data_IF_259885769823
#
_entry.id   IF_259885769823
#
_cell.length_a   1.000
_cell.length_b   1.000
_cell.length_c   1.000
_cell.angle_alpha   90.00
_cell.angle_beta   90.00
_cell.angle_gamma   90.00
#
_symmetry.space_group_name_H-M   'P 1'
#
loop_
_entity.id
_entity.type
_entity.pdbx_description
1 polymer ?
#
# COMPACT_ATOMS: atom_id res chain seq x y z
N UNK A 1 -17.24 -10.14 7.34
CA UNK A 1 -16.67 -10.93 6.08
C UNK A 1 -15.58 -10.00 6.20
N UNK A 2 -14.01 -10.14 6.97
CA UNK A 2 -13.08 -9.84 7.27
C UNK A 2 -11.99 -10.43 5.97
N UNK A 3 -12.59 -10.94 4.47
CA UNK A 3 -11.92 -11.64 3.41
C UNK A 3 -11.19 -10.65 2.62
N UNK A 4 -9.82 -10.94 3.27
CA UNK A 4 -8.85 -10.42 1.95
C UNK A 4 -9.38 -11.59 0.76
N UNK A 5 -9.82 -10.08 0.03
CA UNK A 5 -10.45 -9.91 -1.34
C UNK A 5 -9.60 -9.29 -2.51
N UNK A 6 -8.75 -10.22 -3.58
CA UNK A 6 -8.04 -9.54 -4.67
C UNK A 6 -8.89 -9.87 -5.67
N UNK A 7 -9.20 -8.61 -6.49
CA UNK A 7 -9.21 -8.94 -8.12
C UNK A 7 -8.26 -9.13 -8.78
N UNK A 8 -8.32 -9.92 -9.92
CA UNK A 8 -7.20 -9.95 -11.33
C UNK A 8 -7.63 -8.61 -11.85
N UNK A 9 -6.08 -7.82 -12.36
CA UNK A 9 -6.74 -6.67 -12.91
C UNK A 9 -7.16 -6.38 -14.01
N UNK A 10 -7.40 -7.58 -14.90
CA UNK A 10 -8.06 -8.54 -15.61
C UNK A 10 -9.18 -8.08 -15.76
N UNK A 11 -9.57 -8.66 -14.64
CA UNK A 11 -11.64 -8.48 -14.19
C UNK A 11 -11.72 -10.23 -13.99
N UNK A 12 -10.84 -11.25 -14.58
CA UNK A 12 -11.30 -12.70 -15.19
C UNK A 12 -10.88 -13.54 -13.68
N UNK A 13 -10.54 -12.77 -12.40
CA UNK A 13 -10.58 -13.67 -11.54
C UNK A 13 -10.92 -12.95 -9.85
N UNK A 14 -10.79 -13.75 -8.98
CA UNK A 14 -11.41 -13.28 -7.59
C UNK A 14 -10.34 -14.08 -6.49
N UNK A 15 -9.56 -13.39 -6.24
CA UNK A 15 -8.90 -14.53 -5.55
C UNK A 15 -9.71 -13.99 -3.64
N UNK A 16 -9.45 -15.15 -3.35
CA UNK A 16 -10.29 -14.78 -2.24
C UNK A 16 -9.12 -16.24 -0.61
N UNK A 17 -9.34 -15.61 0.28
CA UNK A 17 -9.05 -17.04 1.55
C UNK A 17 -10.43 -18.00 2.38
N UNK A 18 -9.95 -18.84 2.04
CA UNK A 18 -11.00 -19.58 2.93
C UNK A 18 -10.56 -19.73 4.30
N UNK A 19 -11.21 -18.84 5.40
CA UNK A 19 -10.75 -18.78 6.88
C UNK A 19 -10.63 -19.85 7.44
N UNK A 20 -11.82 -20.66 7.63
CA UNK A 20 -12.27 -21.82 7.77
C UNK A 20 -10.63 -23.38 7.89
N UNK A 21 -10.23 -23.16 6.51
CA UNK A 21 -9.49 -24.09 6.33
C UNK A 21 -7.66 -23.27 6.38
N UNK A 22 -7.94 -22.11 6.25
CA UNK A 22 -6.68 -21.22 6.49
C UNK A 22 -5.59 -21.61 4.62
N UNK A 23 -6.89 -21.24 3.76
CA UNK A 23 -6.29 -21.71 2.36
C UNK A 23 -6.72 -20.55 1.23
N UNK A 24 -5.69 -20.36 0.20
CA UNK A 24 -6.32 -18.77 -0.70
C UNK A 24 -6.52 -19.69 -1.74
N UNK A 25 -7.98 -19.48 -2.37
CA UNK A 25 -8.51 -19.95 -4.02
C UNK A 25 -8.49 -19.20 -4.01
N UNK A 26 -9.37 -19.06 -6.16
CA UNK A 26 -9.81 -18.54 -6.79
C UNK A 26 -10.40 -18.95 -7.66
N UNK A 27 -11.14 -17.86 -7.85
CA UNK A 27 -12.59 -18.19 -8.31
C UNK A 27 -12.69 -17.66 -9.92
N UNK A 28 -12.67 -18.35 -11.14
CA UNK A 28 -12.21 -18.10 -12.60
C UNK A 28 -13.50 -17.68 -12.83
N UNK A 29 -14.40 -16.79 -13.95
CA UNK A 29 -15.20 -16.64 -13.73
C UNK A 29 -15.61 -16.85 -15.57
N UNK A 30 -15.05 -16.64 -16.29
CA UNK A 30 -15.09 -17.71 -17.83
C UNK A 30 -15.48 -18.66 -17.70
N UNK A 31 -15.27 -19.45 -16.67
CA UNK A 31 -15.38 -21.16 -16.42
C UNK A 31 -16.10 -21.65 -15.85
N UNK A 32 -16.58 -20.80 -14.35
CA UNK A 32 -17.22 -20.56 -13.41
C UNK A 32 -16.57 -21.62 -12.23
N UNK A 33 -15.48 -22.16 -12.40
CA UNK A 33 -14.70 -22.50 -11.45
C UNK A 33 -13.91 -22.45 -11.01
N UNK A 34 -14.04 -23.04 -9.34
CA UNK A 34 -13.07 -22.80 -8.08
C UNK A 34 -11.97 -23.63 -7.89
N UNK A 35 -10.71 -22.95 -7.75
CA UNK A 35 -9.40 -23.60 -7.67
C UNK A 35 -8.79 -23.18 -6.29
N UNK A 36 -8.92 -24.09 -5.44
CA UNK A 36 -7.71 -24.02 -4.35
C UNK A 36 -5.91 -23.60 -4.96
N UNK A 37 -5.48 -22.77 -4.36
CA UNK A 37 -4.36 -22.46 -4.68
C UNK A 37 -3.50 -22.96 -4.06
N UNK A 38 -3.16 -22.18 -2.53
CA UNK A 38 -2.39 -23.14 -1.45
C UNK A 38 -2.74 -22.70 -0.24
N UNK A 39 -2.34 -23.45 1.08
CA UNK A 39 -2.28 -23.21 2.18
C UNK A 39 -1.37 -22.18 3.22
N UNK A 40 -2.58 -21.17 3.20
CA UNK A 40 -1.59 -19.87 3.97
C UNK A 40 -1.43 -20.49 5.32
N UNK A 41 -0.22 -19.90 6.31
CA UNK A 41 -0.72 -20.37 7.72
C UNK A 41 -1.93 -19.56 8.32
N UNK A 42 -2.26 -18.44 7.69
CA UNK A 42 -3.30 -18.09 9.15
C UNK A 42 -4.14 -16.90 8.27
N UNK A 43 -5.55 -16.61 9.10
CA UNK A 43 -6.33 -16.31 7.94
C UNK A 43 -6.48 -14.44 8.30
N UNK A 44 -5.53 -13.92 8.63
CA UNK A 44 -5.19 -12.49 8.88
C UNK A 44 -4.37 -11.67 7.89
N UNK A 45 -3.84 -12.53 6.84
CA UNK A 45 -3.21 -12.03 6.10
C UNK A 45 -3.45 -10.63 5.10
N UNK A 46 -3.45 -9.71 5.05
CA UNK A 46 -2.88 -8.43 4.14
C UNK A 46 -2.34 -9.33 2.66
N UNK A 47 -3.61 -9.36 1.76
CA UNK A 47 -2.75 -9.53 0.29
C UNK A 47 -2.27 -8.59 -0.50
N UNK A 48 -1.55 -8.52 -1.49
CA UNK A 48 -1.25 -7.38 -2.59
C UNK A 48 -0.90 -7.99 -3.53
N UNK A 49 -2.18 -8.33 -4.06
CA UNK A 49 -1.47 -8.51 -5.96
C UNK A 49 -0.44 -7.45 -6.84
N UNK A 50 0.06 -8.16 -7.34
CA UNK A 50 1.36 -7.68 -7.84
C UNK A 50 0.53 -7.05 -9.75
N UNK A 51 1.77 -5.77 -9.68
CA UNK A 51 0.73 -5.19 -10.88
C UNK A 51 1.14 -6.00 -12.36
N UNK A 52 1.52 -6.93 -12.57
CA UNK A 52 1.76 -8.01 -13.82
C UNK A 52 1.00 -9.09 -13.33
N UNK A 53 -0.29 -9.28 -12.55
CA UNK A 53 -0.72 -10.22 -11.96
C UNK A 53 -0.04 -11.49 -12.06
N UNK A 54 0.99 -11.56 -11.31
CA UNK A 54 1.98 -12.73 -11.88
C UNK A 54 2.40 -13.16 -10.47
N UNK A 55 2.53 -12.44 -9.14
CA UNK A 55 2.05 -12.57 -8.13
C UNK A 55 1.21 -12.23 -6.42
N UNK A 56 0.94 -12.64 -5.73
CA UNK A 56 0.37 -12.56 -4.47
C UNK A 56 1.37 -12.30 -3.05
N UNK A 57 1.18 -11.35 -2.93
CA UNK A 57 2.23 -11.46 -1.99
C UNK A 57 1.24 -10.56 -0.66
N UNK A 58 1.74 -11.61 0.74
CA UNK A 58 1.22 -10.98 1.87
C UNK A 58 2.63 -10.87 3.37
N UNK A 59 2.30 -10.08 4.03
CA UNK A 59 2.88 -10.16 5.27
C UNK A 59 2.77 -10.30 6.71
N UNK A 60 3.11 -11.87 7.27
CA UNK A 60 2.79 -12.16 8.62
C UNK A 60 3.79 -12.30 9.64
N UNK A 61 4.05 -12.34 10.69
CA UNK A 61 5.09 -12.56 12.10
C UNK A 61 6.30 -12.43 11.13
N UNK A 62 6.63 -11.43 10.79
CA UNK A 62 7.83 -11.01 10.35
C UNK A 62 8.35 -11.96 9.19
N UNK A 63 7.84 -12.37 8.30
CA UNK A 63 7.63 -13.18 7.28
C UNK A 63 6.96 -12.76 6.02
N UNK A 64 7.51 -12.43 4.82
CA UNK A 64 6.95 -11.93 3.26
C UNK A 64 6.90 -13.30 3.03
N UNK A 65 5.24 -13.61 2.40
CA UNK A 65 4.82 -14.44 1.53
C UNK A 65 4.54 -14.45 0.28
N UNK A 66 5.32 -15.15 -0.39
CA UNK A 66 5.07 -14.75 -2.09
C UNK A 66 4.71 -15.76 -2.94
N UNK A 67 3.26 -15.90 -3.69
CA UNK A 67 2.89 -16.93 -4.29
C UNK A 67 3.26 -16.54 -5.88
N UNK A 68 3.60 -17.15 -6.64
CA UNK A 68 3.33 -17.12 -7.82
C UNK A 68 2.36 -17.87 -8.30
N UNK A 69 1.91 -17.50 -9.27
CA UNK A 69 0.51 -17.57 -9.33
C UNK A 69 0.38 -18.21 -10.86
N UNK A 70 1.65 -18.24 -11.90
CA UNK A 70 1.67 -19.04 -12.91
C UNK A 70 2.06 -20.46 -12.45
N UNK A 71 3.08 -20.81 -11.16
CA UNK A 71 3.43 -22.45 -11.22
C UNK A 71 2.86 -22.35 -9.55
N UNK A 72 2.64 -21.90 -9.04
CA UNK A 72 1.72 -22.17 -7.56
C UNK A 72 3.16 -22.30 -6.34
N UNK A 73 3.62 -21.87 -7.05
CA UNK A 73 4.77 -22.38 -5.93
C UNK A 73 4.89 -20.83 -4.55
N UNK A 74 5.09 -21.09 -3.22
CA UNK A 74 5.03 -20.26 -2.27
C UNK A 74 7.04 -20.11 -2.16
N UNK A 75 6.86 -18.84 -2.13
CA UNK A 75 8.65 -18.41 -1.46
C UNK A 75 8.09 -17.48 -0.22
N UNK A 76 9.15 -17.54 0.94
CA UNK A 76 8.88 -17.24 2.10
C UNK A 76 10.34 -16.29 2.24
N UNK A 77 10.33 -15.08 2.79
CA UNK A 77 11.79 -14.22 3.50
C UNK A 77 11.06 -13.83 4.85
N UNK A 78 12.05 -13.99 5.66
CA UNK A 78 12.13 -14.01 7.57
C UNK A 78 13.16 -12.53 7.13
N UNK A 79 12.54 -11.41 7.81
CA UNK A 79 13.10 -10.77 8.10
C UNK A 79 12.27 -10.22 9.51
N UNK A 80 12.70 -10.13 10.34
CA UNK A 80 12.64 -9.93 11.65
C UNK A 80 13.10 -8.38 12.92
N UNK A 81 12.76 -7.44 11.06
CA UNK A 81 13.21 -6.22 11.34
C UNK A 81 11.21 -5.62 11.16
N UNK A 82 10.68 -6.39 10.25
CA UNK A 82 9.34 -6.05 9.73
C UNK A 82 8.52 -5.98 10.97
N UNK A 83 7.40 -4.58 10.84
CA UNK A 83 7.10 -4.01 12.36
C UNK A 83 5.66 -4.06 11.69
N UNK A 84 5.16 -4.13 10.50
CA UNK A 84 3.63 -3.78 9.86
C UNK A 84 3.25 -5.04 9.19
N UNK A 85 1.97 -5.13 8.85
CA UNK A 85 1.28 -6.04 7.85
C UNK A 85 0.77 -5.13 6.34
N UNK A 86 1.22 -3.88 6.43
CA UNK A 86 1.58 -2.98 4.97
C UNK A 86 2.65 -3.76 4.12
N UNK A 87 1.74 -3.23 2.82
CA UNK A 87 3.22 -4.07 2.22
C UNK A 87 2.74 -3.48 0.79
N UNK A 88 3.56 -2.85 -0.38
CA UNK A 88 3.23 -1.91 -1.43
C UNK A 88 4.36 -2.44 -2.51
N UNK A 89 4.09 -2.94 -3.67
CA UNK A 89 4.55 -3.43 -4.76
C UNK A 89 5.12 -2.21 -5.63
N UNK A 90 6.42 -2.14 -6.19
CA UNK A 90 6.93 -1.28 -7.03
C UNK A 90 5.81 -1.76 -8.70
N UNK A 91 5.87 -0.18 -9.20
CA UNK A 91 4.69 -0.50 -10.20
C UNK A 91 5.32 -1.43 -11.06
N UNK A 92 5.95 -1.83 -11.75
CA UNK A 92 7.17 -3.01 -11.98
C UNK A 92 7.42 -4.10 -12.04
N UNK A 93 6.59 -4.49 -10.58
CA UNK A 93 6.24 -5.63 -10.30
C UNK A 93 7.66 -6.24 -9.76
N UNK A 94 8.81 -5.63 -9.79
CA UNK A 94 10.56 -6.01 -9.55
C UNK A 94 10.37 -6.43 -8.14
N UNK A 95 9.70 -5.35 -7.03
CA UNK A 95 9.66 -5.41 -5.73
C UNK A 95 8.31 -5.21 -5.13
N UNK A 96 8.68 -5.93 -3.23
CA UNK A 96 7.92 -5.17 -2.54
C UNK A 96 8.50 -4.40 -1.96
N UNK A 97 7.65 -3.19 -0.89
CA UNK A 97 8.31 -2.34 0.24
C UNK A 97 7.28 -2.67 1.23
N UNK A 98 8.34 -2.01 2.28
CA UNK A 98 7.32 -2.73 3.76
C UNK A 98 8.11 -1.85 4.77
N UNK A 99 6.72 -1.89 5.78
CA UNK A 99 7.61 -1.45 6.85
C UNK A 99 8.71 -1.90 8.11
N UNK A 100 9.57 -1.42 7.75
CA UNK A 100 10.88 -1.87 8.76
C UNK A 100 10.71 -1.11 10.08
N UNK A 101 11.19 -1.85 11.61
CA UNK A 101 11.55 -0.76 12.66
C UNK A 101 13.13 -1.79 13.36
N UNK A 102 13.87 -1.57 12.98
CA UNK A 102 15.33 -1.92 13.26
C UNK A 102 15.43 -0.72 14.62
N UNK A 103 15.65 -1.56 15.60
CA UNK A 103 15.76 -0.57 17.17
C UNK A 103 14.66 0.48 16.98
N UNK A 104 13.70 -0.19 16.69
CA UNK A 104 11.83 0.73 17.17
C UNK A 104 11.81 1.77 16.31
N UNK A 105 12.93 1.74 15.24
CA UNK A 105 13.22 3.03 14.46
C UNK A 105 12.09 3.04 12.84
N UNK A 106 11.30 2.96 12.40
CA UNK A 106 10.37 3.32 11.43
C UNK A 106 11.67 3.50 10.23
N UNK A 107 11.48 2.75 9.28
CA UNK A 107 11.93 3.37 7.40
C UNK A 107 10.77 1.95 6.71
N UNK A 108 11.63 2.48 5.73
CA UNK A 108 11.40 1.86 4.27
C UNK A 108 12.24 0.83 4.26
N UNK A 109 11.49 -0.36 4.11
CA UNK A 109 12.89 -1.47 3.67
C UNK A 109 11.94 -2.17 2.17
N UNK A 110 12.86 -2.91 1.26
CA UNK A 110 12.11 -3.45 0.53
C UNK A 110 12.75 -5.31 0.06
N UNK A 111 12.09 -6.02 -1.00
CA UNK A 111 12.53 -7.19 -1.01
C UNK A 111 12.64 -7.23 -3.17
N UNK A 112 13.70 -7.26 -3.43
CA UNK A 112 13.59 -7.42 -5.00
C UNK A 112 13.28 -9.31 -5.35
N UNK A 113 12.31 -9.13 -5.86
CA UNK A 113 11.09 -10.65 -6.27
C UNK A 113 12.68 -11.46 -6.87
N UNK A 114 13.06 -10.83 -7.70
CA UNK A 114 14.12 -12.06 -8.58
C UNK A 114 15.25 -12.73 -7.62
N UNK A 115 15.89 -11.81 -6.48
CA UNK A 115 17.08 -12.72 -6.61
C UNK A 115 16.82 -12.51 -5.04
N UNK A 116 15.56 -12.09 -4.17
CA UNK A 116 15.37 -12.18 -2.72
C UNK A 116 16.31 -11.26 -1.82
N UNK A 117 16.58 -10.00 -2.64
CA UNK A 117 18.01 -9.25 -1.92
C UNK A 117 17.14 -8.23 -1.32
N UNK A 118 17.42 -8.09 -0.23
CA UNK A 118 16.76 -6.90 0.80
C UNK A 118 17.21 -5.62 0.46
N UNK A 119 16.46 -4.54 0.32
CA UNK A 119 16.98 -3.21 -0.88
C UNK A 119 16.29 -1.88 0.89
N UNK A 120 17.38 -0.95 0.94
CA UNK A 120 17.17 -0.35 1.67
C UNK A 120 16.91 1.16 1.27
N UNK A 121 15.60 2.06 1.95
CA UNK A 121 15.16 3.29 1.16
C UNK A 121 15.87 4.45 2.14
N UNK A 122 16.41 5.19 1.72
CA UNK A 122 16.51 6.36 2.70
C UNK A 122 15.11 7.39 3.36
N UNK A 123 14.28 6.38 3.77
CA UNK A 123 13.04 6.79 4.35
C UNK A 123 12.76 6.47 5.55
N UNK A 124 13.23 7.51 6.93
CA UNK A 124 12.74 7.02 8.17
C UNK A 124 11.86 7.51 8.80
N UNK A 125 11.16 8.91 8.01
CA UNK A 125 9.60 9.03 8.84
C UNK A 125 8.94 9.31 7.80
N UNK A 126 7.85 7.94 8.15
CA UNK A 126 6.33 8.46 7.22
C UNK A 126 5.25 7.63 7.59
N UNK A 127 4.37 8.39 7.45
CA UNK A 127 2.94 7.77 7.99
C UNK A 127 2.72 6.48 6.50
N UNK A 128 1.36 5.57 7.47
CA UNK A 128 0.97 4.63 6.61
C UNK A 128 -0.14 4.90 5.60
N UNK A 129 0.14 4.52 4.04
CA UNK A 129 -0.35 4.72 3.20
C UNK A 129 -0.72 3.27 2.15
N UNK A 130 -2.18 2.89 1.68
CA UNK A 130 -2.09 2.30 0.61
C UNK A 130 -1.38 2.87 -0.94
N UNK A 131 -0.94 1.99 -1.86
CA UNK A 131 -0.52 2.23 -2.68
C UNK A 131 0.25 3.43 -2.72
N UNK A 132 1.73 3.79 -1.66
CA UNK A 132 2.07 5.20 -2.22
C UNK A 132 3.33 5.59 -3.27
N UNK A 133 3.32 3.84 -3.85
CA UNK A 133 4.49 4.61 -5.42
C UNK A 133 3.62 5.32 -6.57
N UNK A 134 4.44 6.42 -7.06
CA UNK A 134 4.07 6.75 -8.17
C UNK A 134 3.87 5.77 -9.20
N UNK A 135 2.61 6.11 -10.34
CA UNK A 135 3.09 4.97 -11.16
C UNK A 135 4.27 4.69 -12.05
N UNK A 136 5.12 5.85 -12.14
CA UNK A 136 6.54 5.71 -12.56
C UNK A 136 7.43 5.15 -11.74
N UNK A 137 7.22 4.91 -10.10
CA UNK A 137 7.78 4.06 -9.28
C UNK A 137 9.41 5.01 -8.51
N UNK A 138 9.33 6.53 -9.25
CA UNK A 138 10.14 6.80 -8.26
C UNK A 138 9.42 7.75 -7.22
N UNK A 139 8.65 8.09 -6.69
CA UNK A 139 8.39 8.97 -5.98
C UNK A 139 7.31 7.99 -5.04
N UNK A 140 7.26 8.38 -3.57
CA UNK A 140 6.62 7.77 -3.01
C UNK A 140 6.17 8.80 -1.85
N UNK A 141 4.49 8.53 -1.60
CA UNK A 141 3.36 9.46 -0.96
C UNK A 141 3.48 8.67 0.43
N UNK A 142 3.62 9.79 1.21
CA UNK A 142 2.76 9.39 2.71
C UNK A 142 2.48 10.98 3.37
N UNK A 143 1.71 10.58 4.15
CA UNK A 143 1.54 11.62 5.30
C UNK A 143 2.48 11.70 6.42
N UNK A 144 2.71 13.08 6.37
CA UNK A 144 3.80 13.05 8.01
C UNK A 144 3.79 14.80 8.13
N UNK A 145 4.19 15.05 9.49
CA UNK A 145 4.08 16.65 9.80
C UNK A 145 5.06 17.92 9.02
N UNK A 146 3.80 18.77 8.32
CA UNK A 146 4.37 19.81 8.14
C UNK A 146 5.01 20.91 8.72
N UNK A 147 5.61 21.84 8.19
CA UNK A 147 6.55 22.98 8.79
C UNK A 147 5.41 23.73 10.36
N UNK A 148 4.06 23.93 10.25
CA UNK A 148 3.26 23.96 10.89
C UNK A 148 2.44 23.30 11.91
N UNK A 149 3.42 22.10 11.91
CA UNK A 149 3.15 21.04 12.87
C UNK A 149 1.58 20.16 12.32
N UNK A 150 0.77 20.46 11.65
CA UNK A 150 -0.35 19.63 10.52
C UNK A 150 0.36 18.66 9.95
N UNK A 151 -1.12 17.66 9.52
CA UNK A 151 -0.75 16.92 8.97
C UNK A 151 -0.54 17.29 7.54
N UNK A 152 0.17 16.75 7.04
CA UNK A 152 0.70 17.20 5.42
C UNK A 152 0.81 15.94 4.18
N UNK A 153 0.52 16.27 3.02
CA UNK A 153 0.91 15.11 1.85
C UNK A 153 2.30 15.35 1.69
N UNK A 154 3.19 14.34 1.67
CA UNK A 154 4.30 14.45 1.37
C UNK A 154 5.24 13.73 0.24
N UNK A 155 5.90 13.85 -0.56
CA UNK A 155 6.20 13.25 -1.31
C UNK A 155 7.58 12.82 -1.41
N UNK A 156 8.31 11.74 -1.65
CA UNK A 156 9.79 11.15 -1.42
C UNK A 156 10.16 10.55 -3.08
N UNK A 157 11.28 11.71 -3.59
CA UNK A 157 11.81 11.30 -4.73
C UNK A 157 13.11 10.17 -3.64
N UNK A 158 13.02 8.85 -4.97
CA UNK A 158 13.92 7.60 -3.93
C UNK A 158 15.28 7.78 -4.87
N UNK A 159 15.47 8.50 -5.72
CA UNK A 159 16.69 8.31 -6.11
C UNK A 159 17.26 10.11 -6.09
N UNK A 160 17.22 11.19 -5.43
CA UNK A 160 17.46 12.20 -5.22
C UNK A 160 17.49 12.13 -3.97
N UNK A 161 16.52 11.56 -3.00
CA UNK A 161 16.17 11.36 -1.79
C UNK A 161 15.71 12.73 -0.79
N UNK A 162 14.71 13.77 -1.44
CA UNK A 162 14.48 15.02 -1.42
C UNK A 162 12.72 14.81 -0.94
N UNK A 163 12.20 15.07 0.07
CA UNK A 163 11.04 15.07 0.26
C UNK A 163 10.18 16.50 -0.06
N UNK A 164 8.76 16.75 -0.63
CA UNK A 164 8.70 17.84 -1.00
C UNK A 164 6.91 17.48 -0.86
N UNK A 165 6.51 18.81 -0.04
CA UNK A 165 5.07 19.03 0.89
C UNK A 165 3.96 19.71 -0.67
N UNK A 166 3.11 18.68 -0.85
CA UNK A 166 1.79 18.75 -1.69
C UNK A 166 1.21 19.53 -1.36
N UNK A 167 0.61 19.15 -0.05
CA UNK A 167 -0.59 20.32 0.61
C UNK A 167 0.25 21.36 1.66
N UNK A 168 -0.75 21.96 2.07
CA UNK A 168 -0.45 23.52 3.11
C UNK A 168 -2.11 23.36 3.51
N UNK A 169 -2.21 22.57 4.51
CA UNK A 169 -3.31 22.05 5.17
C UNK A 169 -3.41 22.22 7.03
N UNK A 170 -2.38 23.23 7.52
CA UNK A 170 -2.12 23.06 8.76
C UNK A 170 -3.08 22.95 9.66
N UNK A 171 -4.26 23.68 9.45
CA UNK A 171 -5.64 23.25 10.64
C UNK A 171 -6.82 22.41 10.10
N UNK A 172 -6.20 21.34 9.16
CA UNK A 172 -7.02 19.89 8.77
C UNK A 172 -6.05 18.37 8.88
N UNK A 173 -6.94 17.57 9.62
CA UNK A 173 -6.08 16.32 9.53
C UNK A 173 -6.36 15.80 7.84
N UNK A 174 -5.42 15.46 7.35
CA UNK A 174 -5.21 15.08 5.97
C UNK A 174 -4.69 12.96 6.02
N UNK A 175 -5.25 12.46 5.40
CA UNK A 175 -5.17 11.15 5.24
C UNK A 175 -5.33 10.18 3.76
N UNK A 176 -4.97 9.21 3.85
CA UNK A 176 -5.02 7.93 2.64
C UNK A 176 -4.60 8.66 1.35
N UNK A 177 -3.65 9.03 1.23
CA UNK A 177 -3.22 9.97 0.11
C UNK A 177 -3.19 8.90 -0.75
N UNK A 178 -3.76 8.48 -2.27
CA UNK A 178 -3.91 8.30 -3.49
C UNK A 178 -2.77 8.80 -5.17
N UNK A 179 -2.08 8.21 -5.84
CA UNK A 179 -1.72 8.68 -7.46
C UNK A 179 -2.91 8.55 -8.11
N UNK A 180 -2.94 9.36 -8.73
CA UNK A 180 -3.90 8.71 -10.31
C UNK A 180 -3.06 8.03 -10.78
N UNK A 181 -3.55 7.38 -11.85
CA UNK A 181 -2.88 6.40 -12.58
C UNK A 181 -1.87 7.22 -13.41
N UNK A 182 -1.70 8.34 -14.26
CA UNK A 182 -1.15 9.28 -15.07
C UNK A 182 0.10 9.39 -14.17
N UNK A 183 -0.20 9.46 -12.59
CA UNK A 183 0.73 10.12 -11.97
C UNK A 183 0.67 11.87 -11.67
N UNK A 184 -0.53 12.26 -12.29
CA UNK A 184 -0.54 13.86 -12.80
C UNK A 184 -0.90 14.82 -11.19
N UNK A 185 -1.77 13.66 -10.47
CA UNK A 185 -2.50 13.97 -9.91
C UNK A 185 -2.49 13.33 -8.57
N UNK A 186 -3.34 13.48 -7.30
CA UNK A 186 -3.02 12.93 -6.14
C UNK A 186 -4.46 13.36 -5.20
N UNK A 187 -5.29 11.94 -5.06
CA UNK A 187 -6.57 12.55 -3.78
C UNK A 187 -6.62 11.87 -2.63
N UNK A 188 -7.28 12.10 -2.04
CA UNK A 188 -6.88 12.16 -0.16
C UNK A 188 -7.82 13.06 0.65
N UNK A 189 -8.38 12.48 1.50
CA UNK A 189 -9.22 12.75 2.72
C UNK A 189 -8.87 13.91 3.63
N UNK A 190 -9.68 15.30 3.83
CA UNK A 190 -9.60 16.02 4.95
C UNK A 190 -10.46 15.77 5.74
N UNK A 191 -10.06 16.51 7.01
CA UNK A 191 -11.42 16.01 8.48
C UNK A 191 -10.90 17.40 9.58
N UNK A 192 -11.89 17.12 10.32
CA UNK A 192 -11.13 17.74 11.60
C UNK A 192 -10.09 17.66 12.25
N UNK A 193 -9.30 18.33 12.83
CA UNK A 193 -8.13 17.93 13.86
C UNK A 193 -8.88 17.06 15.08
N UNK A 194 -8.10 15.95 15.46
CA UNK A 194 -8.17 15.46 16.61
C UNK A 194 -7.91 13.88 16.48
N UNK A 195 -7.85 13.49 18.02
CA UNK A 195 -7.58 11.36 17.98
C UNK A 195 -9.05 11.27 17.37
N UNK A 196 -9.13 11.02 16.11
CA UNK A 196 -10.02 10.10 15.65
C UNK A 196 -9.28 8.82 15.65
N UNK A 197 -9.69 7.56 15.98
CA UNK A 197 -9.38 6.22 15.51
C UNK A 197 -9.80 6.29 13.99
N UNK A 198 -8.95 5.58 13.17
CA UNK A 198 -9.06 4.95 11.87
C UNK A 198 -9.58 6.10 10.82
N UNK A 199 -9.79 7.41 11.27
CA UNK A 199 -10.46 8.06 9.89
C UNK A 199 -11.59 8.44 10.18
N UNK A 200 -12.10 8.16 11.43
CA UNK A 200 -13.49 8.51 11.85
C UNK A 200 -13.96 10.31 11.52
N UNK A 201 -13.00 10.88 11.23
CA UNK A 201 -13.37 12.37 11.29
C UNK A 201 -12.97 12.60 9.62
N UNK A 202 -12.47 12.29 9.40
CA UNK A 202 -12.45 12.41 7.48
C UNK A 202 -14.05 12.53 6.96
N UNK A 203 -13.98 14.07 6.27
CA UNK A 203 -15.27 13.81 5.77
C UNK A 203 -15.29 14.83 4.27
N UNK A 204 -14.14 15.21 3.45
CA UNK A 204 -14.30 15.96 2.79
C UNK A 204 -13.01 14.86 1.32
N UNK A 205 -13.46 14.66 0.44
CA UNK A 205 -12.53 14.00 -0.71
C UNK A 205 -11.98 15.57 -1.43
N UNK A 206 -10.46 15.44 -1.25
CA UNK A 206 -10.15 16.24 -2.19
C UNK A 206 -9.17 15.64 -3.24
N UNK A 207 -8.79 16.50 -4.59
CA UNK A 207 -7.86 16.33 -5.73
C UNK A 207 -6.82 17.32 -5.41
N UNK A 208 -5.46 17.19 -5.83
CA UNK A 208 -4.90 18.40 -5.86
C UNK A 208 -3.85 17.73 -6.98
N UNK A 209 -3.25 18.53 -8.03
CA UNK A 209 -2.11 18.37 -8.56
C UNK A 209 -1.04 17.80 -7.97
N UNK A 210 0.49 16.69 -8.52
CA UNK A 210 2.00 16.90 -7.81
C UNK A 210 2.05 17.86 -7.51
N UNK A 211 2.65 18.95 -7.94
CA UNK A 211 3.33 19.98 -7.95
C UNK A 211 2.44 21.35 -6.67
N UNK A 212 1.22 20.50 -6.36
CA UNK A 212 0.29 21.18 -5.38
C UNK A 212 -0.46 21.89 -5.51
N UNK A 213 -0.30 22.37 -6.82
CA UNK A 213 -1.49 23.29 -8.17
C UNK A 213 -2.80 22.42 -7.82
N UNK A 214 -3.82 23.55 -8.03
CA UNK A 214 -5.04 22.96 -9.02
C UNK A 214 -6.17 22.32 -7.90
N UNK A 215 -5.67 22.28 -6.10
CA UNK A 215 -6.04 21.87 -5.10
C UNK A 215 -8.08 22.26 -5.44
N UNK A 216 -9.19 20.94 -5.20
CA UNK A 216 -10.05 21.29 -5.16
C UNK A 216 -10.92 20.08 -4.50
N UNK A 217 -12.12 20.55 -3.67
CA UNK A 217 -13.25 19.05 -3.72
C UNK A 217 -13.87 18.58 -4.61
N UNK A 218 -13.78 17.36 -4.35
CA UNK A 218 -14.46 16.14 -5.34
C UNK A 218 -15.96 15.69 -4.26
N UNK A 219 -15.79 15.71 -2.93
CA UNK A 219 -16.90 15.35 -2.27
C UNK A 219 -17.26 15.89 -0.91
N UNK A 220 -18.64 16.16 -0.45
CA UNK A 220 -18.61 16.07 1.38
C UNK A 220 -19.63 15.57 1.51
N UNK A 221 -18.82 14.55 2.73
CA UNK A 221 -20.08 13.86 2.95
C UNK A 221 -21.38 14.19 3.62
N UNK A 222 -20.86 15.29 4.45
CA UNK A 222 -21.92 16.25 5.61
C UNK A 222 -22.01 17.51 5.18
N UNK A 223 -22.86 17.71 3.75
CA UNK A 223 -23.00 18.89 3.47
C UNK A 223 -24.06 20.12 4.01
#
# INVERSE_FOLDING_TARGET
>A
LNGNLAWSHDGQRLFFMHESRQELWAYVFATQSVARLFPLPETDLRLALAPNDAFLAGIFDHTIYLLDLEIGTVTKWQDNSICGTQLNWLPDASAITFQSCPEGVKQLAGLEIATGQRLEYELTRFGAGFAPWSPAGDEFLFVGLGPEAGDEIIVWDRFTGTTELVTSTPDLAVAFPFWSPDGQQIIYWTGTPGIADEGSNLEKLHIINRDGSGQRELLDLYP
#
